data_IF_447531237107
#
_entry.id   IF_447531237107
#
_cell.length_a   1.000
_cell.length_b   1.000
_cell.length_c   1.000
_cell.angle_alpha   90.00
_cell.angle_beta   90.00
_cell.angle_gamma   90.00
#
_symmetry.space_group_name_H-M   'P 1'
#
loop_
_entity.id
_entity.type
_entity.pdbx_description
1 polymer ?
#
# COMPACT_ATOMS: atom_id res chain seq x y z
N UNK A 1 4.23 -6.55 -11.30
CA UNK A 1 2.69 -6.22 -11.26
C UNK A 1 2.61 -4.42 -11.80
N UNK A 2 2.04 -4.30 -12.93
CA UNK A 2 0.73 -3.06 -13.06
C UNK A 2 0.02 -2.43 -12.51
N UNK A 3 0.32 -1.34 -11.68
CA UNK A 3 -1.06 -0.93 -11.93
C UNK A 3 -1.01 1.07 -12.33
N UNK A 4 -2.41 1.41 -12.56
CA UNK A 4 -2.09 2.83 -12.96
C UNK A 4 -3.53 2.85 -12.32
N UNK A 5 -3.57 3.88 -11.39
CA UNK A 5 -4.02 4.39 -10.98
C UNK A 5 -4.32 5.12 -10.04
N UNK A 6 -5.29 5.67 -9.33
CA UNK A 6 -6.11 6.02 -9.15
C UNK A 6 -6.50 6.32 -7.65
N UNK A 7 -6.84 7.68 -7.83
CA UNK A 7 -7.28 8.46 -6.75
C UNK A 7 -8.08 8.79 -6.27
N UNK A 8 -8.70 8.18 -5.32
CA UNK A 8 -9.53 7.31 -4.25
C UNK A 8 -9.23 7.85 -2.84
N UNK A 9 -10.03 8.25 -1.75
CA UNK A 9 -9.91 9.21 -0.49
C UNK A 9 -11.04 7.64 0.20
N UNK A 10 -10.87 6.57 -0.42
CA UNK A 10 -11.43 5.72 -0.29
C UNK A 10 -10.66 4.72 -0.03
N UNK A 11 -9.25 4.66 -0.04
CA UNK A 11 -8.15 3.46 -0.20
C UNK A 11 -8.44 3.07 1.05
N UNK A 12 -8.30 2.01 1.92
CA UNK A 12 -7.86 1.66 2.90
C UNK A 12 -6.55 0.67 2.75
N UNK A 13 -5.99 0.96 4.59
CA UNK A 13 -4.74 0.44 4.78
C UNK A 13 -5.15 -0.83 5.08
N UNK A 14 -4.02 -1.85 4.50
CA UNK A 14 -3.94 -3.28 4.41
C UNK A 14 -2.80 -3.83 4.70
N UNK A 15 -2.33 -4.50 5.27
CA UNK A 15 -1.15 -5.41 5.58
C UNK A 15 -1.22 -6.97 4.50
N UNK A 16 0.20 -7.28 4.39
CA UNK A 16 0.34 -8.97 3.89
C UNK A 16 1.01 -9.30 5.01
N UNK A 17 0.65 -11.04 4.59
CA UNK A 17 1.17 -11.91 5.66
C UNK A 17 2.18 -12.38 5.22
N UNK A 18 2.81 -12.91 4.19
CA UNK A 18 3.39 -13.62 3.56
C UNK A 18 4.93 -13.01 2.36
N UNK A 19 3.89 -11.77 2.24
CA UNK A 19 5.18 -11.47 1.14
C UNK A 19 5.61 -9.71 1.72
N UNK A 20 6.75 -9.32 1.30
CA UNK A 20 7.26 -7.71 0.99
C UNK A 20 6.92 -7.17 0.01
N UNK A 21 6.20 -5.94 0.06
CA UNK A 21 5.60 -5.48 -0.78
C UNK A 21 6.62 -4.35 -1.23
N UNK A 22 7.08 -4.54 -2.18
CA UNK A 22 8.27 -2.90 -3.10
C UNK A 22 7.27 -2.49 -4.31
N UNK A 23 7.34 -1.17 -3.58
CA UNK A 23 6.17 -0.48 -4.91
C UNK A 23 7.13 0.83 -5.69
N UNK A 24 7.18 0.68 -6.66
CA UNK A 24 8.19 1.36 -7.65
C UNK A 24 7.77 2.54 -8.40
N UNK A 25 7.09 3.99 -8.19
CA UNK A 25 6.66 4.38 -9.38
C UNK A 25 7.50 4.33 -9.98
N UNK A 26 7.22 4.73 -11.77
CA UNK A 26 7.86 5.09 -12.69
C UNK A 26 7.35 6.19 -13.30
N UNK A 27 6.55 6.83 -13.14
CA UNK A 27 6.00 7.80 -13.76
C UNK A 27 4.77 8.66 -12.87
N UNK A 28 5.15 10.16 -12.22
CA UNK A 28 4.11 10.62 -11.63
C UNK A 28 4.80 10.49 -10.16
N UNK A 29 4.40 11.35 -9.09
CA UNK A 29 4.52 10.88 -7.75
C UNK A 29 3.20 10.26 -6.95
N UNK A 30 3.52 9.53 -6.48
CA UNK A 30 2.52 8.42 -5.43
C UNK A 30 2.39 8.93 -4.17
N UNK A 31 1.26 9.35 -3.59
CA UNK A 31 1.20 9.32 -2.02
C UNK A 31 0.82 8.50 -1.57
N UNK A 32 1.69 7.50 -0.57
CA UNK A 32 1.65 6.56 -0.13
C UNK A 32 1.03 6.95 1.70
N UNK A 33 -0.26 6.17 2.09
CA UNK A 33 -0.68 6.27 3.69
C UNK A 33 0.15 5.00 3.94
N UNK A 34 0.66 4.95 5.95
CA UNK A 34 1.34 4.31 6.42
C UNK A 34 1.09 4.13 7.84
N UNK A 35 0.32 3.41 8.64
CA UNK A 35 0.68 2.96 9.84
C UNK A 35 0.70 1.89 10.27
N UNK A 36 1.79 1.67 11.28
CA UNK A 36 2.25 0.46 12.03
C UNK A 36 1.59 -0.36 12.31
N UNK A 37 1.67 -1.94 11.87
CA UNK A 37 0.43 -2.61 11.90
C UNK A 37 -0.26 -2.43 13.91
N UNK A 38 0.54 -2.57 14.32
CA UNK A 38 0.32 -2.35 15.81
C UNK A 38 -0.69 -1.33 16.08
N UNK A 39 -0.63 -0.40 15.37
CA UNK A 39 -1.73 0.25 15.34
C UNK A 39 -3.07 0.66 14.35
N UNK A 40 -2.99 -0.45 13.54
CA UNK A 40 -4.39 -0.43 12.62
C UNK A 40 -5.22 -0.79 13.67
N UNK A 41 -6.17 -0.43 12.87
CA UNK A 41 -7.77 -1.46 13.34
C UNK A 41 -8.21 -1.98 12.54
N UNK A 42 -8.70 -3.39 13.42
CA UNK A 42 -9.06 -4.26 12.43
C UNK A 42 -10.82 -4.03 11.75
N UNK A 43 -10.83 -4.22 10.46
CA UNK A 43 -11.89 -4.32 9.57
C UNK A 43 -12.83 -5.11 9.96
N UNK A 44 -14.17 -5.83 9.59
CA UNK A 44 -14.57 -6.31 9.61
C UNK A 44 -14.62 -7.55 8.86
N UNK A 45 -13.50 -7.73 7.97
CA UNK A 45 -12.95 -9.06 7.22
C UNK A 45 -11.95 -9.61 7.69
N UNK A 46 -11.82 -10.67 7.58
CA UNK A 46 -10.71 -11.48 8.01
C UNK A 46 -9.87 -11.71 6.97
N UNK A 47 -8.81 -12.26 7.04
CA UNK A 47 -7.69 -12.36 6.36
C UNK A 47 -7.86 -13.27 5.20
N UNK A 48 -7.63 -12.44 3.86
CA UNK A 48 -7.65 -13.28 3.02
C UNK A 48 -6.47 -13.56 2.48
N UNK A 49 -6.53 -14.97 2.43
CA UNK A 49 -5.14 -16.25 2.20
C UNK A 49 -5.08 -16.10 0.49
N UNK A 50 -5.95 -15.98 -0.17
CA UNK A 50 -5.90 -16.11 -1.37
C UNK A 50 -5.13 -15.01 -2.32
N UNK A 51 -5.25 -14.18 -1.42
CA UNK A 51 -4.95 -12.92 -1.97
C UNK A 51 -3.52 -11.97 -0.79
N UNK A 52 -3.53 -12.76 0.20
CA UNK A 52 -2.59 -12.56 0.90
C UNK A 52 -2.82 -10.92 1.48
N UNK A 53 -3.99 -10.62 1.80
CA UNK A 53 -4.28 -9.18 1.92
C UNK A 53 -5.38 -9.30 3.83
N UNK A 54 -4.84 -8.36 4.58
CA UNK A 54 -6.23 -7.52 5.34
C UNK A 54 -6.41 -6.56 5.62
N UNK A 55 -7.52 -6.17 5.29
CA UNK A 55 -8.03 -4.76 5.37
C UNK A 55 -7.93 -3.98 6.92
N UNK A 56 -8.04 -2.94 6.86
CA UNK A 56 -7.97 -2.51 8.53
C UNK A 56 -9.03 -0.96 8.38
N UNK A 57 -9.63 -0.22 9.25
CA UNK A 57 -10.60 0.83 9.39
C UNK A 57 -9.87 1.77 9.19
N UNK A 58 -9.99 2.94 8.61
CA UNK A 58 -9.71 4.54 9.54
C UNK A 58 -8.47 4.77 8.43
N UNK A 59 -8.10 5.78 8.42
CA UNK A 59 -7.15 6.32 7.53
C UNK A 59 -5.76 6.68 8.19
N UNK A 60 -4.72 6.31 7.09
CA UNK A 60 -3.34 6.18 7.75
C UNK A 60 -2.72 7.38 8.61
N UNK A 61 -1.82 7.05 9.00
CA UNK A 61 -1.09 8.04 10.35
C UNK A 61 -0.72 9.17 9.64
N UNK A 62 0.11 8.96 8.19
CA UNK A 62 1.20 9.26 7.92
C UNK A 62 1.10 9.40 6.50
N UNK A 63 1.25 10.16 5.46
CA UNK A 63 1.35 9.95 4.83
C UNK A 63 2.76 10.32 3.84
N UNK A 64 3.15 9.78 2.90
CA UNK A 64 4.35 9.64 1.95
C UNK A 64 4.57 10.20 0.63
N UNK A 65 5.33 10.49 -0.27
CA UNK A 65 5.45 10.95 -1.56
C UNK A 65 6.91 10.34 -2.15
N UNK A 66 6.32 9.09 -2.66
CA UNK A 66 6.84 8.30 -3.89
C UNK A 66 7.11 8.97 -4.70
N UNK A 67 8.14 9.68 -4.89
CA UNK A 67 8.59 10.14 -6.93
C UNK A 67 9.33 8.65 -7.56
N UNK A 68 9.18 9.11 -8.77
CA UNK A 68 9.93 8.29 -9.88
C UNK A 68 11.45 8.12 -9.30
N UNK A 69 12.18 7.10 -9.17
CA UNK A 69 13.61 7.40 -8.85
C UNK A 69 13.61 6.95 -7.56
N UNK A 70 12.35 6.27 -6.70
CA UNK A 70 12.74 6.14 -5.51
C UNK A 70 11.51 5.08 -5.39
N UNK A 71 11.23 4.28 -4.03
CA UNK A 71 11.15 3.41 -4.03
C UNK A 71 10.21 3.07 -2.48
N UNK A 72 9.41 2.59 -2.34
CA UNK A 72 8.72 1.95 -0.51
C UNK A 72 8.95 0.40 -0.65
N UNK A 73 9.03 0.34 0.85
CA UNK A 73 9.36 -1.47 0.73
C UNK A 73 8.29 -1.41 2.20
N UNK A 74 7.46 -1.82 2.14
CA UNK A 74 6.27 -2.07 3.22
C UNK A 74 6.69 -3.84 3.87
N UNK A 75 7.10 -4.03 4.68
CA UNK A 75 7.17 -5.49 5.32
C UNK A 75 6.01 -5.65 5.71
N UNK A 76 5.57 -7.32 6.52
CA UNK A 76 4.65 -7.72 6.88
C UNK A 76 3.61 -6.74 7.80
N UNK A 77 4.04 -6.21 8.64
CA UNK A 77 3.89 -5.71 9.84
C UNK A 77 3.10 -4.68 9.08
N UNK A 78 3.86 -3.92 8.20
CA UNK A 78 3.50 -2.04 7.50
C UNK A 78 1.85 -2.43 6.73
N UNK A 79 1.13 -1.55 8.13
CA UNK A 79 -0.19 -0.96 6.89
C UNK A 79 0.14 -0.05 6.15
N UNK A 80 -0.40 0.08 5.15
CA UNK A 80 0.00 1.00 3.99
C UNK A 80 -1.36 0.85 2.99
N UNK A 81 -1.48 1.83 2.43
CA UNK A 81 -2.93 2.40 1.62
C UNK A 81 -2.20 2.98 0.68
N UNK A 82 -1.75 2.21 -0.80
CA UNK A 82 -1.13 2.85 -1.97
C UNK A 82 -2.00 3.43 -2.65
N UNK A 83 -1.55 3.86 -3.77
CA UNK A 83 -2.44 4.66 -4.91
C UNK A 83 -3.13 6.31 -5.03
N UNK A 84 -3.01 6.93 -4.04
CA UNK A 84 -2.93 8.34 -4.04
C UNK A 84 -2.33 9.26 -5.49
N UNK A 85 -2.83 9.49 -6.33
CA UNK A 85 -2.52 10.40 -7.65
C UNK A 85 -3.09 10.77 -8.01
N UNK A 86 -3.01 11.82 -8.33
CA UNK A 86 -4.13 12.66 -8.65
C UNK A 86 -4.44 12.47 -10.87
N UNK A 87 -3.18 12.30 -10.86
CA UNK A 87 -2.97 12.28 -12.65
C UNK A 87 -3.21 10.63 -13.41
N UNK A 88 -2.80 9.58 -11.97
CA UNK A 88 -2.74 8.08 -12.24
C UNK A 88 -1.09 8.53 -12.04
N UNK A 89 -0.55 6.77 -11.99
CA UNK A 89 0.54 6.56 -11.85
C UNK A 89 1.25 5.93 -12.47
N UNK A 90 2.08 5.38 -13.40
CA UNK A 90 2.20 3.82 -13.73
C UNK A 90 3.55 3.24 -12.64
N UNK A 91 3.46 2.23 -11.69
CA UNK A 91 4.32 1.81 -11.24
C UNK A 91 4.66 0.21 -11.39
N UNK A 92 5.55 -0.57 -10.89
CA UNK A 92 5.88 -1.84 -10.46
C UNK A 92 6.03 -1.81 -8.80
N UNK A 93 4.72 -2.90 -8.70
CA UNK A 93 4.99 -3.71 -7.64
C UNK A 93 5.67 -5.04 -7.22
N UNK A 94 6.92 -5.25 -6.40
CA UNK A 94 7.13 -6.30 -6.44
C UNK A 94 7.38 -7.06 -5.49
N UNK A 95 6.65 -8.18 -5.37
CA UNK A 95 6.49 -8.93 -4.00
C UNK A 95 7.53 -10.09 -3.91
N UNK A 96 8.45 -9.86 -2.59
CA UNK A 96 8.99 -10.68 -2.33
C UNK A 96 8.99 -11.46 -0.84
N UNK A 97 9.06 -13.07 -0.83
CA UNK A 97 8.55 -13.78 -0.02
C UNK A 97 9.71 -13.25 1.41
N UNK A 98 8.58 -13.36 2.43
CA UNK A 98 9.13 -12.74 3.75
C UNK A 98 9.61 -13.89 4.55
#
# INVERSE_FOLDING_TARGET
DWSSDVCSSDLKLETHNEFIDIQIPLSGAEVMGYTAGKDCVPADAPYNAEKDITFFEGLAETYITVKPGMFAIFFPQDGHAPGISPDGVKKVIVKVKA
#
